data_IF_676063362975
#
_entry.id   IF_676063362975
#
_cell.length_a   1.000
_cell.length_b   1.000
_cell.length_c   1.000
_cell.angle_alpha   90.00
_cell.angle_beta   90.00
_cell.angle_gamma   90.00
#
_symmetry.space_group_name_H-M   'P 1'
#
loop_
_entity.id
_entity.type
_entity.pdbx_description
1 polymer ?
#
# COMPACT_ATOMS: atom_id res chain seq x y z
N UNK A 1 -32.11 10.39 -15.33
CA UNK A 1 -32.58 10.04 -14.63
C UNK A 1 -31.68 9.54 -13.50
N UNK A 2 -30.99 10.19 -12.69
CA UNK A 2 -30.08 9.51 -11.39
C UNK A 2 -31.19 8.77 -10.56
N UNK A 3 -30.73 7.42 -10.67
CA UNK A 3 -31.78 6.37 -9.79
C UNK A 3 -31.16 6.46 -8.29
N UNK A 4 -31.27 6.68 -7.28
CA UNK A 4 -31.24 6.16 -6.07
C UNK A 4 -31.81 5.32 -5.45
N UNK A 5 -30.88 4.42 -5.28
CA UNK A 5 -31.62 3.09 -4.32
C UNK A 5 -30.29 2.90 -2.86
N UNK A 6 -31.96 2.59 -2.12
CA UNK A 6 -31.03 2.63 -0.51
C UNK A 6 -30.60 1.07 -0.76
N UNK A 7 -28.95 2.06 -0.60
CA UNK A 7 -28.41 0.23 -0.74
C UNK A 7 -28.90 -1.23 0.52
N UNK A 8 -28.83 -1.78 0.26
CA UNK A 8 -28.93 -3.16 0.85
C UNK A 8 -27.91 -3.39 1.84
N UNK A 9 -27.38 -2.73 3.27
CA UNK A 9 -26.40 -3.33 3.53
C UNK A 9 -25.58 -4.35 3.85
N UNK A 10 -24.77 -4.56 3.59
CA UNK A 10 -23.88 -5.77 3.63
C UNK A 10 -23.89 -6.43 5.73
N UNK A 11 -24.24 -7.12 5.67
CA UNK A 11 -24.38 -7.55 7.14
C UNK A 11 -23.03 -8.23 7.83
N UNK A 12 -22.87 -8.43 8.96
CA UNK A 12 -21.92 -9.08 9.67
C UNK A 12 -20.64 -7.98 10.21
N UNK A 13 -19.48 -8.41 10.56
CA UNK A 13 -18.59 -7.42 11.20
C UNK A 13 -17.78 -6.70 10.20
N UNK A 14 -17.51 -6.92 8.98
CA UNK A 14 -17.27 -6.25 8.20
C UNK A 14 -17.73 -4.81 7.51
N UNK A 15 -19.09 -4.58 8.17
CA UNK A 15 -20.13 -3.74 8.10
C UNK A 15 -20.01 -2.29 9.18
N UNK A 16 -19.67 -3.01 10.36
CA UNK A 16 -19.34 -2.27 11.15
C UNK A 16 -17.97 -1.67 11.25
N UNK A 17 -16.73 -2.44 10.76
CA UNK A 17 -15.21 -1.80 10.87
C UNK A 17 -15.78 -0.23 9.45
N UNK A 18 -16.17 -0.34 8.55
CA UNK A 18 -16.51 0.75 7.44
C UNK A 18 -17.36 1.66 7.98
N UNK A 19 -18.44 1.42 9.12
CA UNK A 19 -19.57 2.72 9.54
C UNK A 19 -18.73 2.68 10.49
N UNK A 20 -18.02 2.49 11.48
CA UNK A 20 -17.22 2.95 12.09
C UNK A 20 -16.35 4.25 11.66
N UNK A 21 -15.48 3.80 11.04
CA UNK A 21 -14.69 4.73 9.88
C UNK A 21 -15.33 5.68 9.25
N UNK A 22 -16.52 5.70 8.63
CA UNK A 22 -17.17 6.72 8.25
C UNK A 22 -17.57 7.87 9.19
N UNK A 23 -18.21 7.13 10.75
CA UNK A 23 -18.40 7.81 11.83
C UNK A 23 -17.40 8.52 12.20
N UNK A 24 -16.00 7.98 12.43
CA UNK A 24 -14.65 8.65 12.99
C UNK A 24 -14.23 9.81 11.83
N UNK A 25 -14.40 9.78 10.87
CA UNK A 25 -14.69 10.54 9.56
C UNK A 25 -14.88 11.91 9.77
N UNK A 26 -16.33 11.25 9.94
CA UNK A 26 -17.52 12.80 10.11
C UNK A 26 -17.62 13.62 11.38
N UNK A 27 -16.71 12.68 12.32
CA UNK A 27 -16.03 13.35 13.97
C UNK A 27 -15.19 14.39 13.60
N UNK A 28 -13.95 14.00 12.96
CA UNK A 28 -12.93 14.64 12.20
C UNK A 28 -13.03 15.66 11.80
N UNK A 29 -14.05 15.66 10.74
CA UNK A 29 -14.26 16.51 9.39
C UNK A 29 -15.01 17.68 10.18
N UNK A 30 -16.10 17.26 10.67
CA UNK A 30 -16.55 18.22 12.44
C UNK A 30 -15.41 19.06 13.08
N UNK A 31 -14.57 18.53 13.87
CA UNK A 31 -13.56 19.05 14.67
C UNK A 31 -12.87 20.04 13.66
N UNK A 32 -12.42 19.86 12.32
CA UNK A 32 -11.80 20.79 11.68
C UNK A 32 -12.25 21.67 10.98
N UNK A 33 -14.01 22.12 11.00
CA UNK A 33 -15.11 22.62 10.33
C UNK A 33 -15.09 22.67 8.86
N UNK A 34 -15.02 20.91 8.60
CA UNK A 34 -15.06 21.05 7.38
C UNK A 34 -16.29 20.06 7.14
N UNK A 35 -17.26 20.37 6.09
CA UNK A 35 -18.40 20.19 6.38
C UNK A 35 -18.34 18.72 5.00
N UNK A 36 -17.66 18.88 4.08
CA UNK A 36 -17.85 17.84 3.23
C UNK A 36 -16.42 16.98 2.83
N UNK A 37 -16.29 15.77 2.56
CA UNK A 37 -15.48 15.51 2.23
C UNK A 37 -15.40 14.78 1.25
N UNK A 38 -14.61 15.05 -0.33
CA UNK A 38 -14.63 14.48 -1.53
C UNK A 38 -13.80 13.51 -1.34
N UNK A 39 -13.52 12.39 -1.66
CA UNK A 39 -12.68 11.08 -1.67
C UNK A 39 -12.74 10.38 -3.12
N UNK A 40 -11.70 10.55 -3.74
CA UNK A 40 -11.96 10.00 -5.27
C UNK A 40 -10.52 8.34 -5.38
N UNK A 41 -9.59 8.76 -4.53
CA UNK A 41 -8.37 7.79 -4.39
C UNK A 41 -9.11 6.78 -4.01
N UNK A 42 -8.55 5.85 -4.85
CA UNK A 42 -9.28 4.14 -4.64
C UNK A 42 -8.85 3.18 -3.50
N UNK A 43 -8.22 3.66 -3.14
CA UNK A 43 -7.35 3.13 -1.34
C UNK A 43 -8.28 3.86 -0.13
N UNK A 44 -8.37 4.91 -0.37
CA UNK A 44 -9.33 6.06 0.20
C UNK A 44 -10.83 5.56 0.18
N UNK A 45 -11.20 5.54 -0.42
CA UNK A 45 -12.61 4.96 -1.24
C UNK A 45 -13.01 3.60 -0.21
N UNK A 46 -12.13 2.69 -0.98
CA UNK A 46 -12.33 1.38 -0.15
C UNK A 46 -11.78 1.32 1.49
N UNK A 47 -10.89 2.25 2.13
CA UNK A 47 -11.06 2.34 3.35
C UNK A 47 -12.12 2.62 4.18
N UNK A 48 -13.06 3.49 3.48
CA UNK A 48 -14.45 3.91 3.89
C UNK A 48 -15.59 3.44 4.04
N UNK A 49 -15.84 2.78 2.49
CA UNK A 49 -16.74 2.80 2.07
C UNK A 49 -16.98 0.86 2.14
N UNK A 50 -15.59 0.24 1.87
CA UNK A 50 -15.44 -1.49 1.00
C UNK A 50 -15.76 -1.89 0.16
N UNK A 51 -16.18 -0.95 -0.80
CA UNK A 51 -16.41 -0.84 -1.99
C UNK A 51 -15.00 -1.04 -2.86
N UNK A 52 -14.66 -2.41 -3.57
CA UNK A 52 -13.20 -3.08 -4.12
C UNK A 52 -13.86 -3.18 -5.51
N UNK A 53 -12.70 -3.87 -6.24
CA UNK A 53 -12.44 -4.21 -7.47
C UNK A 53 -13.58 -4.12 -8.82
N UNK A 54 -13.91 -2.25 -8.83
CA UNK A 54 -14.55 -1.66 -9.76
C UNK A 54 -13.38 -0.92 -10.60
N UNK A 55 -14.20 -0.43 -11.41
CA UNK A 55 -13.41 0.18 -12.74
C UNK A 55 -12.83 1.89 -12.11
N UNK A 56 -11.68 1.78 -11.44
CA UNK A 56 -11.59 3.35 -11.59
C UNK A 56 -11.42 4.11 -11.83
N UNK A 57 -10.21 4.95 -12.36
CA UNK A 57 -10.33 6.38 -13.24
C UNK A 57 -10.52 5.87 -14.74
N UNK A 58 -10.34 4.57 -14.76
CA UNK A 58 -10.17 3.70 -16.65
C UNK A 58 -10.98 4.60 -18.00
N UNK A 59 -11.21 4.87 -18.61
CA UNK A 59 -11.54 5.09 -19.35
C UNK A 59 -12.65 7.12 -18.87
N UNK A 60 -11.91 7.33 -18.29
CA UNK A 60 -12.83 8.66 -17.51
C UNK A 60 -13.72 8.41 -16.87
N UNK A 61 -13.80 7.21 -16.26
CA UNK A 61 -15.00 6.93 -15.21
C UNK A 61 -14.90 6.89 -13.24
N UNK A 62 -14.94 7.98 -13.13
CA UNK A 62 -14.55 8.09 -11.70
C UNK A 62 -15.59 7.60 -11.00
N UNK A 63 -15.22 6.75 -9.80
CA UNK A 63 -15.64 6.77 -8.39
C UNK A 63 -15.80 7.70 -7.52
N UNK A 64 -16.30 8.30 -6.66
CA UNK A 64 -15.94 9.45 -5.83
C UNK A 64 -17.11 8.76 -4.72
N UNK A 65 -16.23 9.21 -3.43
CA UNK A 65 -16.89 8.87 -1.86
C UNK A 65 -17.18 10.38 -1.52
N UNK A 66 -18.69 10.59 -1.38
CA UNK A 66 -19.20 11.97 -1.08
C UNK A 66 -19.29 12.01 0.96
N UNK A 67 -18.61 12.41 1.96
CA UNK A 67 -19.15 12.21 3.65
C UNK A 67 -19.09 13.56 3.75
N UNK A 68 -20.63 13.80 4.00
CA UNK A 68 -21.00 14.97 5.10
C UNK A 68 -20.81 14.95 6.21
N UNK A 69 -20.37 15.67 7.16
CA UNK A 69 -20.20 15.72 8.31
C UNK A 69 -21.42 15.72 9.20
N UNK A 70 -22.55 16.28 8.81
CA UNK A 70 -23.68 16.55 9.51
C UNK A 70 -24.51 15.85 8.64
N UNK A 71 -24.46 14.75 7.93
CA UNK A 71 -25.30 13.99 6.57
C UNK A 71 -24.87 12.73 5.94
N UNK A 72 -24.98 12.61 5.09
CA UNK A 72 -25.14 11.15 4.87
C UNK A 72 -24.05 11.02 3.90
N UNK A 73 -23.34 9.92 3.73
CA UNK A 73 -22.23 8.94 3.08
C UNK A 73 -22.41 8.79 1.84
N UNK A 74 -22.39 9.09 0.86
CA UNK A 74 -23.10 8.75 -1.08
C UNK A 74 -21.87 8.06 -1.76
N UNK A 75 -22.06 7.54 -2.63
CA UNK A 75 -20.91 7.23 -3.21
C UNK A 75 -21.61 7.06 -4.89
N UNK A 76 -21.02 8.46 -5.68
CA UNK A 76 -21.28 8.19 -6.75
C UNK A 76 -20.26 7.03 -8.11
N UNK A 77 -21.30 6.32 -8.66
CA UNK A 77 -19.96 4.89 -9.08
C UNK A 77 -20.95 4.85 -10.49
N UNK A 78 -20.24 4.73 -11.76
CA UNK A 78 -21.16 4.18 -13.07
C UNK A 78 -21.97 3.34 -12.82
N UNK A 79 -23.59 3.04 -13.42
CA UNK A 79 -24.35 2.17 -13.53
C UNK A 79 -24.47 1.05 -13.82
N UNK A 80 -23.34 0.34 -14.39
CA UNK A 80 -22.51 -0.70 -14.71
C UNK A 80 -22.08 -1.55 -13.82
N UNK A 81 -21.35 -0.89 -12.83
CA UNK A 81 -21.12 -1.23 -11.22
C UNK A 81 -22.05 -1.69 -10.19
N UNK A 82 -23.45 -1.74 -10.40
CA UNK A 82 -24.54 -1.65 -9.22
C UNK A 82 -24.43 -2.32 -8.66
N UNK A 83 -24.80 -3.61 -9.34
CA UNK A 83 -24.79 -4.63 -8.32
C UNK A 83 -23.69 -5.14 -7.47
N UNK A 84 -21.92 -4.52 -7.80
CA UNK A 84 -20.88 -4.81 -7.28
C UNK A 84 -20.76 -3.63 -6.18
N UNK A 85 -21.62 -2.63 -6.44
CA UNK A 85 -21.83 -1.42 -5.58
C UNK A 85 -22.70 -1.77 -4.13
N UNK A 86 -23.81 -2.54 -4.34
CA UNK A 86 -25.00 -2.48 -3.78
C UNK A 86 -24.54 -3.87 -2.93
N UNK A 87 -23.25 -4.78 -3.09
CA UNK A 87 -23.23 -5.93 -2.58
C UNK A 87 -21.53 -5.67 -1.76
N UNK A 88 -21.16 -4.58 -1.63
CA UNK A 88 -20.08 -4.35 -0.96
C UNK A 88 -19.91 -2.95 -0.51
N UNK A 89 -20.52 -2.24 -0.80
CA UNK A 89 -20.21 -0.65 -0.45
C UNK A 89 -21.50 -0.79 1.10
N UNK A 90 -20.70 -0.10 2.39
CA UNK A 90 -20.89 0.21 3.15
C UNK A 90 -21.18 1.48 3.47
N UNK A 91 -22.16 2.54 2.86
CA UNK A 91 -22.74 4.05 2.77
C UNK A 91 -24.21 3.93 2.90
N UNK A 92 -24.42 5.08 3.24
CA UNK A 92 -26.06 5.51 3.32
C UNK A 92 -27.01 5.52 1.83
N UNK A 93 -26.15 6.06 0.92
CA UNK A 93 -26.82 6.57 -0.30
C UNK A 93 -25.86 5.62 -1.78
N UNK A 94 -26.02 5.34 -2.55
CA UNK A 94 -25.51 5.11 -4.23
C UNK A 94 -25.85 5.88 -5.03
N UNK A 95 -25.20 6.68 -5.65
CA UNK A 95 -25.84 7.28 -7.14
C UNK A 95 -25.50 6.96 -8.02
N UNK A 96 -25.94 6.38 -9.21
CA UNK A 96 -25.60 5.52 -9.92
C UNK A 96 -25.84 6.60 -11.64
N UNK A 97 -24.68 6.70 -12.58
CA UNK A 97 -24.85 7.79 -13.27
C UNK A 97 -24.82 6.53 -14.73
N UNK A 98 -25.23 6.52 -15.62
CA UNK A 98 -25.11 6.21 -17.01
C UNK A 98 -24.04 6.99 -17.89
N UNK A 99 -23.13 5.66 -18.96
CA UNK A 99 -22.18 6.02 -20.06
C UNK A 99 -22.94 7.00 -21.20
N UNK A 100 -22.25 8.13 -21.64
CA UNK A 100 -22.81 8.08 -22.80
C UNK A 100 -23.23 9.50 -23.84
N UNK A 101 -23.60 9.95 -22.32
CA UNK A 101 -24.07 11.83 -22.60
C UNK A 101 -22.57 13.16 -22.56
N UNK A 102 -22.00 12.67 -21.42
CA UNK A 102 -20.94 13.54 -20.91
C UNK A 102 -20.95 14.29 -19.65
N UNK A 103 -21.98 14.09 -18.75
CA UNK A 103 -21.82 15.27 -17.77
C UNK A 103 -22.10 14.27 -16.75
N UNK A 104 -22.16 13.04 -17.14
CA UNK A 104 -22.86 11.94 -16.09
C UNK A 104 -22.69 11.67 -14.48
N UNK A 105 -21.22 11.74 -14.50
CA UNK A 105 -20.84 11.29 -12.49
C UNK A 105 -20.86 13.21 -11.93
N UNK A 106 -20.73 14.38 -13.17
CA UNK A 106 -20.86 15.80 -12.50
C UNK A 106 -22.49 16.11 -12.26
N UNK A 107 -23.71 15.40 -12.93
CA UNK A 107 -24.70 15.75 -12.49
C UNK A 107 -25.06 15.75 -10.49
N UNK A 108 -24.49 15.29 -10.11
CA UNK A 108 -24.82 14.88 -8.67
C UNK A 108 -23.81 15.41 -7.84
N UNK A 109 -22.92 16.06 -7.94
CA UNK A 109 -22.14 16.87 -7.56
C UNK A 109 -22.74 18.48 -6.63
N UNK A 110 -23.00 19.03 -7.69
CA UNK A 110 -24.14 20.50 -7.53
C UNK A 110 -24.64 20.22 -5.88
N UNK A 111 -25.64 19.50 -6.26
CA UNK A 111 -26.75 19.00 -5.43
C UNK A 111 -25.97 18.42 -3.88
N UNK A 112 -24.82 17.86 -3.80
CA UNK A 112 -24.45 17.18 -2.90
C UNK A 112 -23.11 18.53 -2.69
N UNK A 113 -22.25 18.90 -3.05
CA UNK A 113 -21.39 19.83 -2.11
C UNK A 113 -22.00 20.94 -2.17
N UNK A 114 -23.18 21.70 -2.60
CA UNK A 114 -23.95 23.09 -2.19
C UNK A 114 -22.98 24.17 -2.36
N UNK A 115 -23.79 25.33 -2.15
CA UNK A 115 -22.93 26.88 -2.44
C UNK A 115 -21.69 27.29 -1.76
N UNK A 116 -22.21 27.00 0.00
CA UNK A 116 -21.57 27.57 0.99
C UNK A 116 -20.65 26.57 1.83
N UNK A 117 -20.45 24.95 1.69
CA UNK A 117 -19.64 24.17 1.92
C UNK A 117 -18.38 24.35 1.98
N UNK A 118 -17.66 23.83 3.38
CA UNK A 118 -16.36 23.97 3.04
C UNK A 118 -16.07 22.42 2.65
N UNK A 119 -15.37 21.98 1.26
CA UNK A 119 -15.09 20.72 1.63
C UNK A 119 -13.78 20.36 0.80
N UNK A 120 -13.82 19.88 1.66
CA UNK A 120 -12.27 18.77 1.90
C UNK A 120 -11.61 17.90 0.78
N UNK A 121 -10.76 17.62 0.23
CA UNK A 121 -9.96 16.86 -0.59
C UNK A 121 -8.63 16.40 -0.40
N UNK A 122 -7.96 15.17 -0.80
CA UNK A 122 -6.48 14.89 -0.98
C UNK A 122 -6.41 15.49 -2.12
N UNK A 123 -5.55 16.86 -1.59
CA UNK A 123 -4.70 17.77 -3.10
C UNK A 123 -4.40 16.62 -4.75
N UNK A 124 -2.96 16.13 -4.02
CA UNK A 124 -2.50 15.33 -4.40
C UNK A 124 -2.65 13.94 -4.78
N UNK A 125 -4.00 13.28 -4.74
CA UNK A 125 -4.91 12.13 -5.22
C UNK A 125 -5.98 12.41 -5.80
N UNK A 126 -6.60 13.62 -5.76
CA UNK A 126 -7.81 13.86 -6.62
C UNK A 126 -7.55 14.16 -8.18
N UNK A 127 -7.64 13.22 -8.71
CA UNK A 127 -7.18 13.32 -10.52
C UNK A 127 -7.99 14.40 -10.96
N UNK A 128 -6.65 14.75 -12.12
CA UNK A 128 -7.17 16.33 -12.95
C UNK A 128 -8.21 15.88 -12.90
N UNK A 129 -9.01 15.07 -13.48
CA UNK A 129 -10.61 15.15 -14.52
C UNK A 129 -11.23 15.73 -13.11
N UNK A 130 -11.28 14.95 -12.16
CA UNK A 130 -12.79 15.40 -11.13
C UNK A 130 -12.45 16.88 -10.70
N UNK A 131 -10.83 16.86 -9.98
CA UNK A 131 -10.23 18.41 -10.05
C UNK A 131 -10.95 19.60 -10.58
N UNK A 132 -10.91 19.76 -11.98
CA UNK A 132 -10.91 20.75 -12.71
C UNK A 132 -12.28 20.62 -12.72
N UNK A 133 -13.24 19.37 -13.02
CA UNK A 133 -14.70 19.88 -12.41
C UNK A 133 -15.20 20.71 -11.04
N UNK A 134 -14.24 20.17 -9.99
CA UNK A 134 -15.38 20.53 -8.82
C UNK A 134 -14.57 21.57 -8.71
N UNK A 135 -13.40 22.25 -9.12
CA UNK A 135 -12.93 23.55 -9.29
C UNK A 135 -13.79 24.83 -9.80
N UNK A 136 -15.09 24.16 -10.83
CA UNK A 136 -15.76 24.70 -11.36
C UNK A 136 -17.31 25.33 -10.37
N UNK A 137 -17.08 24.52 -9.29
CA UNK A 137 -18.09 24.47 -8.46
C UNK A 137 -17.60 25.33 -7.10
N UNK A 138 -17.01 24.68 -6.72
CA UNK A 138 -16.32 25.23 -5.45
C UNK A 138 -15.23 26.37 -5.76
N UNK A 139 -15.34 27.65 -4.33
CA UNK A 139 -14.73 28.69 -4.60
C UNK A 139 -12.81 28.01 -4.12
N UNK A 140 -11.70 28.37 -4.69
CA UNK A 140 -10.61 27.91 -4.24
C UNK A 140 -10.43 28.31 -2.16
N UNK A 141 -10.97 29.70 -2.10
CA UNK A 141 -11.48 29.69 -0.65
C UNK A 141 -12.08 28.58 0.40
N UNK A 142 -12.60 27.85 -0.30
CA UNK A 142 -13.29 26.43 0.49
C UNK A 142 -12.77 25.55 0.68
N UNK A 143 -11.85 25.47 -0.21
CA UNK A 143 -11.14 23.84 -0.18
C UNK A 143 -10.25 23.90 1.01
N UNK A 144 -10.78 22.58 1.59
CA UNK A 144 -9.49 21.93 2.39
C UNK A 144 -8.99 20.96 2.43
N UNK A 145 -7.60 20.94 2.98
CA UNK A 145 -6.87 19.57 2.74
C UNK A 145 -7.15 18.38 3.66
N UNK A 146 -8.24 17.13 3.40
CA UNK A 146 -8.36 16.15 4.51
C UNK A 146 -6.98 15.37 4.45
N UNK A 147 -6.36 15.32 3.82
CA UNK A 147 -4.95 14.40 3.94
C UNK A 147 -4.35 14.21 4.85
N UNK A 148 -4.50 15.08 5.91
CA UNK A 148 -3.30 15.19 7.40
C UNK A 148 -4.79 14.20 7.83
N UNK A 149 -5.53 14.34 8.09
CA UNK A 149 -7.26 13.89 8.77
C UNK A 149 -6.72 12.19 8.35
N UNK A 150 -7.21 12.23 7.08
CA UNK A 150 -6.79 10.10 6.81
C UNK A 150 -5.69 9.90 7.15
N UNK A 151 -4.86 10.52 7.30
CA UNK A 151 -3.38 9.67 7.15
C UNK A 151 -3.50 9.57 8.78
N UNK A 152 -3.15 10.31 9.71
CA UNK A 152 -3.71 9.83 11.07
C UNK A 152 -4.53 9.16 11.42
N UNK A 153 -5.84 8.64 10.77
CA UNK A 153 -6.79 7.36 11.17
C UNK A 153 -6.45 6.32 10.51
N UNK A 154 -5.32 6.08 9.32
CA UNK A 154 -4.50 5.34 9.16
C UNK A 154 -3.36 4.85 9.83
N UNK A 155 -2.48 5.91 10.74
CA UNK A 155 -1.53 5.77 11.34
C UNK A 155 -1.66 4.77 12.15
N UNK A 156 -2.52 4.33 13.03
CA UNK A 156 -2.71 3.31 14.36
C UNK A 156 -3.78 2.36 13.29
N UNK A 157 -3.33 0.86 13.67
CA UNK A 157 -4.25 -0.22 12.92
C UNK A 157 -5.06 -0.25 14.39
N UNK A 158 -6.79 -0.88 13.69
CA UNK A 158 -7.48 -1.96 14.57
C UNK A 158 -6.71 -3.07 14.12
N UNK A 159 -7.50 -3.58 15.41
CA UNK A 159 -6.92 -5.50 15.71
C UNK A 159 -7.13 -5.80 14.61
N UNK A 160 -8.89 -5.82 13.52
CA UNK A 160 -9.03 -5.75 12.23
C UNK A 160 -8.22 -5.99 11.11
N UNK A 161 -7.61 -4.67 11.15
CA UNK A 161 -6.88 -3.87 10.40
C UNK A 161 -5.08 -4.79 10.55
N UNK A 162 -4.48 -5.15 11.45
CA UNK A 162 -3.37 -5.89 11.81
C UNK A 162 -3.78 -7.23 11.57
N UNK A 163 -4.57 -7.98 11.17
CA UNK A 163 -5.21 -9.16 10.94
C UNK A 163 -4.96 -8.69 9.79
N UNK A 164 -5.53 -8.16 8.82
CA UNK A 164 -4.99 -8.08 7.22
C UNK A 164 -3.42 -7.95 7.02
N UNK A 165 -3.18 -6.93 7.62
CA UNK A 165 -1.16 -6.68 7.75
C UNK A 165 -0.85 -8.35 7.73
N UNK A 166 -1.35 -9.26 9.03
CA UNK A 166 -0.62 -10.77 8.96
C UNK A 166 -1.17 -11.78 8.14
N UNK A 167 -2.16 -11.11 7.24
CA UNK A 167 -2.16 -11.88 5.85
C UNK A 167 -2.00 -11.45 4.57
N UNK A 168 -1.83 -10.35 4.65
CA UNK A 168 -0.85 -9.64 3.46
C UNK A 168 0.79 -10.42 3.64
N UNK A 169 0.67 -10.53 4.95
CA UNK A 169 2.50 -11.08 5.27
C UNK A 169 2.58 -12.39 4.85
N UNK A 170 1.55 -13.00 4.96
CA UNK A 170 1.67 -14.75 4.69
C UNK A 170 1.28 -14.67 2.76
N UNK A 171 0.77 -13.95 2.14
CA UNK A 171 0.75 -14.02 0.77
C UNK A 171 1.97 -13.23 0.39
N UNK A 172 2.75 -12.59 1.04
CA UNK A 172 3.91 -12.08 0.66
C UNK A 172 5.05 -12.82 0.91
N UNK A 173 5.44 -13.87 1.74
CA UNK A 173 6.00 -14.85 2.13
C UNK A 173 5.86 -16.52 0.82
N UNK A 174 4.51 -16.39 0.81
CA UNK A 174 4.55 -17.42 -0.51
C UNK A 174 4.81 -16.90 -1.55
N UNK A 175 4.80 -15.66 -2.17
CA UNK A 175 5.27 -15.18 -3.19
C UNK A 175 6.83 -15.42 -2.92
N UNK A 176 7.05 -14.83 -1.97
CA UNK A 176 8.93 -15.11 -1.83
C UNK A 176 9.60 -16.45 -1.91
N UNK A 177 8.64 -17.15 -1.40
CA UNK A 177 9.71 -18.91 -1.35
C UNK A 177 9.11 -19.05 -2.88
N UNK A 178 7.79 -19.13 -3.83
CA UNK A 178 7.86 -19.78 -4.89
C UNK A 178 9.15 -18.52 -5.87
N UNK A 179 8.76 -17.39 -5.83
CA UNK A 179 9.82 -16.88 -6.61
C UNK A 179 11.65 -17.06 -6.49
N UNK A 180 11.89 -17.36 -5.48
CA UNK A 180 13.14 -18.12 -4.79
C UNK A 180 13.10 -19.51 -5.74
N UNK A 181 12.06 -20.27 -5.34
CA UNK A 181 11.92 -21.57 -5.88
C UNK A 181 12.12 -21.66 -7.88
N UNK A 182 11.41 -20.83 -8.03
CA UNK A 182 11.45 -20.68 -9.95
C UNK A 182 13.14 -20.01 -10.84
N UNK A 183 14.03 -19.99 -9.41
CA UNK A 183 15.00 -19.46 -10.08
C UNK A 183 16.54 -20.33 -10.56
N UNK A 184 16.40 -20.54 -11.87
CA UNK A 184 17.44 -21.19 -12.43
C UNK A 184 18.17 -20.87 -13.76
N UNK A 185 19.37 -21.71 -13.91
CA UNK A 185 20.21 -20.83 -15.10
C UNK A 185 19.51 -20.96 -16.39
N UNK A 186 19.34 -19.74 -16.97
CA UNK A 186 18.17 -19.90 -18.52
C UNK A 186 17.38 -19.37 -17.93
N UNK A 187 16.57 -19.33 -16.50
CA UNK A 187 14.85 -18.97 -16.29
C UNK A 187 14.71 -17.73 -16.76
N UNK A 188 13.94 -17.52 -17.68
CA UNK A 188 13.79 -15.52 -17.99
C UNK A 188 12.99 -14.93 -16.56
N UNK A 189 13.69 -13.37 -16.16
CA UNK A 189 13.07 -13.26 -15.34
C UNK A 189 11.36 -13.15 -15.27
N UNK A 190 10.35 -13.25 -15.95
CA UNK A 190 9.40 -12.70 -16.23
C UNK A 190 8.54 -14.44 -15.24
N UNK A 191 9.66 -15.33 -15.88
CA UNK A 191 8.74 -16.78 -15.47
C UNK A 191 8.86 -16.80 -13.66
N UNK A 192 9.84 -16.33 -13.11
CA UNK A 192 9.91 -16.39 -12.02
C UNK A 192 9.03 -15.15 -10.95
N UNK A 193 8.75 -14.01 -11.53
CA UNK A 193 7.77 -13.13 -11.35
C UNK A 193 6.37 -13.95 -11.41
N UNK A 194 6.09 -14.37 -12.50
CA UNK A 194 5.37 -15.18 -12.89
C UNK A 194 4.59 -16.35 -11.71
N UNK A 195 5.64 -16.95 -11.06
CA UNK A 195 5.32 -18.40 -10.10
C UNK A 195 5.59 -17.53 -8.63
N UNK A 196 5.83 -15.91 -8.05
CA UNK A 196 5.58 -15.63 -7.44
C UNK A 196 4.00 -14.86 -7.24
N UNK A 197 3.56 -14.25 -8.39
CA UNK A 197 2.17 -13.96 -8.53
C UNK A 197 0.80 -15.16 -8.56
N UNK A 198 1.63 -16.24 -8.68
CA UNK A 198 0.71 -17.47 -8.97
C UNK A 198 0.10 -18.31 -7.27
N UNK A 199 1.63 -17.95 -6.06
CA UNK A 199 1.55 -18.48 -5.05
C UNK A 199 0.70 -17.90 -4.10
N UNK A 200 1.13 -16.02 -4.68
CA UNK A 200 0.59 -15.17 -3.87
C UNK A 200 -0.77 -15.42 -4.14
N UNK A 201 -1.80 -15.44 -5.18
CA UNK A 201 -2.96 -15.33 -5.70
C UNK A 201 -3.47 -16.21 -5.23
N UNK A 202 -2.99 -17.97 -5.12
CA UNK A 202 -3.39 -19.27 -4.45
C UNK A 202 -3.52 -18.76 -3.03
N UNK A 203 -2.62 -17.93 -2.54
CA UNK A 203 -2.73 -18.10 -0.89
C UNK A 203 -3.41 -17.22 -0.55
N UNK A 204 -3.93 -15.54 -1.30
CA UNK A 204 -4.81 -14.94 -0.80
C UNK A 204 -5.98 -15.80 -1.09
N UNK A 205 -6.63 -16.27 -2.20
CA UNK A 205 -7.83 -17.17 -2.50
C UNK A 205 -7.93 -18.16 -1.23
N UNK A 206 -7.36 -19.16 -0.65
CA UNK A 206 -6.73 -19.84 0.87
C UNK A 206 -7.47 -18.77 1.63
N UNK A 207 -6.59 -17.30 2.33
CA UNK A 207 -6.73 -16.93 3.06
C UNK A 207 -8.61 -16.32 2.54
N UNK A 208 -8.78 -15.50 1.95
CA UNK A 208 -10.32 -14.64 1.52
C UNK A 208 -10.96 -16.21 1.73
N UNK A 209 -11.19 -17.35 1.80
CA UNK A 209 -12.05 -18.45 1.79
C UNK A 209 -12.31 -18.63 3.44
N UNK A 210 -10.98 -18.78 4.06
CA UNK A 210 -10.80 -19.43 5.54
C UNK A 210 -11.31 -17.89 6.06
N UNK A 211 -10.85 -16.81 6.08
CA UNK A 211 -11.29 -16.08 7.31
C UNK A 211 -12.59 -14.98 6.95
N UNK A 212 -12.30 -14.67 5.66
CA UNK A 212 -13.10 -13.35 5.39
C UNK A 212 -14.80 -13.66 4.62
N UNK A 213 -14.69 -15.45 4.29
CA UNK A 213 -15.93 -15.72 3.48
C UNK A 213 -16.24 -14.76 2.89
N UNK A 214 -15.20 -13.91 1.88
CA UNK A 214 -15.58 -13.39 0.68
C UNK A 214 -15.39 -14.09 -0.50
N UNK A 215 -16.26 -14.85 -1.39
CA UNK A 215 -16.13 -15.37 -2.48
C UNK A 215 -15.84 -14.17 -3.61
N UNK A 216 -16.39 -13.16 -3.41
CA UNK A 216 -16.21 -12.44 -4.47
C UNK A 216 -15.27 -11.00 -4.64
N UNK A 217 -14.45 -10.80 -3.77
CA UNK A 217 -13.47 -10.34 -3.55
C UNK A 217 -12.26 -10.99 -4.72
N UNK A 218 -11.38 -10.88 -5.79
CA UNK A 218 -10.33 -11.15 -6.36
C UNK A 218 -9.04 -11.18 -5.80
N UNK A 219 -9.08 -12.63 -5.45
CA UNK A 219 -7.48 -13.20 -5.01
C UNK A 219 -6.13 -12.68 -5.48
N UNK A 220 -6.68 -11.91 -6.98
CA UNK A 220 -5.64 -11.36 -7.91
C UNK A 220 -4.59 -10.24 -7.13
N UNK A 221 -3.30 -11.09 -7.17
CA UNK A 221 -1.95 -10.10 -6.69
C UNK A 221 -1.49 -9.41 -8.23
N UNK A 222 -1.04 -8.43 -7.94
CA UNK A 222 0.03 -7.30 -9.00
C UNK A 222 0.69 -8.62 -9.25
N UNK A 223 1.25 -8.24 -10.71
CA UNK A 223 2.94 -8.56 -11.04
C UNK A 223 3.75 -7.85 -10.31
N UNK A 224 5.05 -8.51 -9.73
CA UNK A 224 5.85 -7.82 -8.99
C UNK A 224 6.04 -6.23 -9.58
N UNK A 225 6.83 -5.92 -8.71
CA UNK A 225 6.63 -4.50 -8.57
C UNK A 225 8.56 -4.28 -9.42
N UNK A 226 9.39 -4.90 -8.75
CA UNK A 226 10.47 -5.12 -9.24
C UNK A 226 11.31 -6.27 -8.78
N UNK A 227 12.11 -6.57 -9.83
CA UNK A 227 12.45 -7.64 -10.68
C UNK A 227 13.98 -7.32 -11.04
N UNK A 228 14.98 -7.54 -10.87
CA UNK A 228 16.32 -7.69 -11.72
C UNK A 228 17.45 -8.18 -11.23
N UNK A 229 18.40 -8.92 -12.47
CA UNK A 229 19.33 -9.45 -12.40
C UNK A 229 20.68 -8.94 -12.83
N UNK A 230 21.91 -9.33 -12.65
CA UNK A 230 22.88 -9.41 -13.32
C UNK A 230 23.17 -7.60 -12.55
N UNK A 231 23.52 -6.91 -14.10
CA UNK A 231 24.22 -5.72 -13.87
C UNK A 231 22.87 -4.45 -13.86
N UNK A 232 21.47 -4.87 -14.36
CA UNK A 232 20.12 -4.76 -13.91
C UNK A 232 20.05 -3.96 -12.66
N UNK A 233 20.26 -4.95 -11.93
CA UNK A 233 20.54 -4.77 -10.32
C UNK A 233 20.25 -3.03 -9.69
N UNK A 234 21.24 -2.19 -10.38
CA UNK A 234 21.36 -0.89 -10.18
C UNK A 234 19.83 -0.60 -10.80
N UNK A 235 19.18 -0.99 -11.21
CA UNK A 235 18.09 0.11 -12.07
C UNK A 235 16.67 -0.20 -10.83
N UNK A 236 16.30 0.60 -10.50
CA UNK A 236 15.68 0.92 -9.21
C UNK A 236 14.43 0.16 -9.12
N UNK A 237 14.09 0.85 -10.50
CA UNK A 237 12.74 0.05 -10.29
C UNK A 237 12.50 -0.84 -11.76
N UNK A 238 13.13 -1.65 -12.32
CA UNK A 238 13.80 -2.80 -13.34
C UNK A 238 12.17 -3.45 -13.55
N UNK A 239 11.38 -3.88 -14.15
CA UNK A 239 10.43 -4.60 -14.03
C UNK A 239 11.08 -6.11 -14.57
N UNK A 240 10.47 -7.20 -14.00
CA UNK A 240 11.08 -8.52 -14.98
C UNK A 240 10.60 -8.56 -16.44
N UNK A 241 11.79 -8.78 -16.88
CA UNK A 241 12.01 -9.39 -18.66
C UNK A 241 12.40 -10.27 -18.62
N UNK A 242 12.44 -10.21 -20.35
CA UNK A 242 12.89 -11.66 -20.77
C UNK A 242 14.19 -11.89 -20.91
N UNK A 243 14.94 -11.36 -20.01
CA UNK A 243 16.65 -11.48 -19.48
C UNK A 243 16.85 -13.23 -18.84
N UNK A 244 17.36 -13.89 -19.66
CA UNK A 244 17.72 -15.15 -18.16
C UNK A 244 18.39 -15.05 -17.38
N UNK A 245 18.28 -15.78 -16.06
CA UNK A 245 19.12 -15.68 -15.13
C UNK A 245 20.53 -16.43 -15.71
N UNK A 246 21.32 -16.05 -15.03
CA UNK A 246 22.97 -16.33 -15.06
C UNK A 246 23.11 -16.65 -13.67
N UNK A 247 24.38 -17.97 -13.89
CA UNK A 247 25.05 -18.49 -12.93
C UNK A 247 26.18 -17.73 -12.19
N UNK A 248 26.47 -17.09 -10.58
CA UNK A 248 26.90 -16.63 -10.32
C UNK A 248 26.69 -15.02 -10.16
N UNK A 249 25.34 -14.34 -10.45
CA UNK A 249 24.80 -12.79 -10.68
C UNK A 249 23.63 -12.59 -9.31
N UNK A 250 23.68 -11.96 -9.02
CA UNK A 250 22.66 -11.45 -8.70
C UNK A 250 21.22 -10.92 -9.00
N UNK A 251 20.39 -11.64 -7.72
CA UNK A 251 19.13 -11.59 -8.73
C UNK A 251 18.20 -10.70 -7.41
N UNK A 252 17.45 -9.80 -7.63
CA UNK A 252 16.33 -8.84 -6.67
C UNK A 252 15.22 -9.55 -6.75
N UNK A 253 14.19 -9.47 -5.83
CA UNK A 253 12.82 -9.48 -6.10
C UNK A 253 12.48 -8.68 -4.86
N UNK A 254 11.82 -7.36 -5.07
CA UNK A 254 10.71 -6.69 -4.17
C UNK A 254 9.35 -6.61 -4.43
N UNK A 255 8.48 -6.79 -3.71
CA UNK A 255 7.31 -6.85 -3.44
C UNK A 255 6.78 -5.77 -2.54
N UNK A 256 7.03 -4.71 -2.74
CA UNK A 256 6.95 -3.19 -2.21
C UNK A 256 5.65 -3.11 -2.97
N UNK A 257 4.33 -3.13 -2.28
CA UNK A 257 3.34 -2.96 -2.35
C UNK A 257 2.74 -3.81 -3.71
N UNK A 258 3.12 -4.84 -3.70
CA UNK A 258 2.43 -5.88 -4.48
C UNK A 258 1.30 -7.20 -3.89
N UNK A 259 1.46 -7.19 -2.68
CA UNK A 259 0.47 -8.11 -1.85
C UNK A 259 -0.81 -7.64 -1.59
N UNK A 260 -1.07 -6.27 -1.43
CA UNK A 260 -2.38 -5.69 -2.03
C UNK A 260 -3.89 -6.37 -1.72
N UNK A 261 -3.50 -7.17 -0.42
CA UNK A 261 -4.54 -7.90 -0.21
C UNK A 261 -5.39 -7.29 0.69
N UNK A 262 -6.69 -7.06 0.12
CA UNK A 262 -7.64 -6.47 0.89
C UNK A 262 -7.19 -4.59 0.61
N UNK A 263 -6.33 -4.21 -0.27
CA UNK A 263 -5.87 -3.56 -0.89
C UNK A 263 -4.28 -2.98 0.56
N UNK A 264 -4.11 -4.12 1.30
CA UNK A 264 -2.85 -3.90 2.25
C UNK A 264 -1.71 -4.28 1.25
N UNK A 265 -0.95 -2.64 1.56
CA UNK A 265 0.31 -2.88 1.11
C UNK A 265 1.06 -3.31 1.97
N UNK A 266 2.73 -3.77 1.49
CA UNK A 266 3.69 -4.32 2.51
C UNK A 266 5.24 -4.25 1.45
N UNK A 267 5.65 -3.78 2.37
CA UNK A 267 7.81 -4.32 1.67
C UNK A 267 7.85 -5.18 2.31
N UNK A 268 8.66 -5.82 1.38
CA UNK A 268 9.47 -7.25 1.59
C UNK A 268 10.22 -7.48 0.08
N UNK A 269 10.97 -7.56 0.49
CA UNK A 269 12.41 -7.67 -0.51
C UNK A 269 13.37 -8.65 0.19
N UNK A 270 14.34 -9.38 -0.74
CA UNK A 270 15.40 -10.38 -0.57
C UNK A 270 16.38 -10.03 -2.20
N UNK A 271 17.91 -10.03 -2.16
CA UNK A 271 18.95 -10.54 -3.10
C UNK A 271 19.14 -12.02 -3.24
N UNK A 272 19.30 -11.81 -3.54
CA UNK A 272 19.87 -13.98 -4.22
C UNK A 272 20.86 -13.79 -5.03
N UNK A 273 21.67 -15.05 -5.00
CA UNK A 273 22.64 -15.25 -6.18
C UNK A 273 22.14 -16.68 -6.47
N UNK A 274 22.64 -16.25 -7.93
CA UNK A 274 22.26 -18.03 -8.66
C UNK A 274 23.30 -18.65 -8.56
N UNK A 275 23.68 -19.97 -7.55
CA UNK A 275 24.56 -20.92 -7.49
C UNK A 275 26.04 -20.54 -6.64
N UNK A 276 26.64 -19.65 -7.02
CA UNK A 276 27.80 -18.73 -6.06
C UNK A 276 27.44 -17.08 -6.36
N UNK A 277 28.97 -16.63 -5.56
CA UNK A 277 28.69 -14.90 -5.41
C UNK A 277 29.98 -14.82 -6.87
N UNK A 278 29.81 -14.71 -7.55
CA UNK A 278 30.71 -14.40 -8.66
C UNK A 278 31.60 -13.12 -8.46
N UNK A 279 31.31 -12.35 -7.77
CA UNK A 279 31.42 -11.01 -7.61
C UNK A 279 31.85 -10.54 -6.15
N UNK A 280 32.85 -11.46 -5.32
CA UNK A 280 32.87 -11.00 -4.03
C UNK A 280 32.95 -9.72 -3.62
N UNK A 281 33.25 -8.96 -3.76
CA UNK A 281 33.29 -7.30 -3.33
C UNK A 281 31.32 -7.10 -3.38
N UNK A 282 30.45 -7.98 -3.56
CA UNK A 282 29.35 -8.06 -3.00
C UNK A 282 28.95 -8.22 -1.50
N UNK A 283 29.55 -9.37 -1.62
CA UNK A 283 29.47 -9.99 -0.34
C UNK A 283 29.51 -8.51 1.42
N UNK A 284 30.57 -8.08 0.88
CA UNK A 284 30.70 -7.12 2.13
C UNK A 284 29.50 -5.96 2.01
N UNK A 285 28.81 -5.34 1.09
CA UNK A 285 27.98 -4.68 0.73
C UNK A 285 26.47 -5.01 0.95
N UNK A 286 26.43 -6.73 0.89
CA UNK A 286 25.43 -7.14 1.40
C UNK A 286 25.20 -7.12 2.90
N UNK A 287 26.03 -8.00 3.57
CA UNK A 287 26.38 -8.06 4.80
C UNK A 287 26.12 -6.44 5.43
N UNK A 288 26.52 -5.51 4.93
CA UNK A 288 26.40 -3.55 5.41
C UNK A 288 24.35 -3.83 5.31
N UNK A 289 24.25 -3.93 4.02
CA UNK A 289 22.42 -4.11 3.87
C UNK A 289 21.63 -4.63 5.75
N UNK A 290 22.18 -6.08 5.43
CA UNK A 290 21.51 -6.73 6.85
C UNK A 290 21.93 -6.32 8.09
N UNK A 291 23.42 -5.92 8.42
CA UNK A 291 23.65 -5.65 9.18
C UNK A 291 22.77 -4.13 9.89
N UNK A 292 22.44 -3.38 8.38
CA UNK A 292 21.99 -1.53 8.83
C UNK A 292 20.50 -1.87 9.10
N UNK A 293 19.78 -2.87 8.72
CA UNK A 293 18.26 -3.71 8.64
C UNK A 293 18.39 -3.94 10.15
N UNK A 294 19.34 -5.00 10.65
CA UNK A 294 19.40 -5.44 12.26
C UNK A 294 19.70 -4.16 13.39
N UNK A 295 20.18 -2.86 12.83
CA UNK A 295 20.42 -1.85 13.50
C UNK A 295 18.88 -1.04 13.87
N UNK A 296 18.51 -0.70 12.29
CA UNK A 296 16.85 -0.02 12.24
C UNK A 296 15.88 -0.84 13.09
N UNK A 297 15.98 -1.84 13.24
CA UNK A 297 15.05 -3.08 14.23
C UNK A 297 15.54 -2.70 15.89
N UNK A 298 16.98 -3.16 15.90
CA UNK A 298 16.77 -2.40 17.49
C UNK A 298 16.28 -0.86 18.10
N UNK A 299 16.48 -0.15 17.41
CA UNK A 299 15.23 0.75 17.51
C UNK A 299 14.21 1.41 17.19
N UNK A 300 13.46 0.08 16.65
CA UNK A 300 12.29 0.15 16.34
C UNK A 300 11.16 -0.75 17.72
N UNK A 301 10.91 0.65 18.17
CA UNK A 301 9.98 0.05 19.64
C UNK A 301 9.31 1.23 19.74
N UNK A 302 7.88 1.02 20.55
CA UNK A 302 6.99 2.02 21.12
C UNK A 302 7.90 2.49 21.88
N UNK A 303 7.54 4.28 21.16
CA UNK A 303 8.02 5.44 22.13
C UNK A 303 9.24 6.11 21.63
N UNK A 304 10.17 5.40 20.62
CA UNK A 304 11.16 5.86 19.80
C UNK A 304 10.45 7.03 18.81
N UNK A 305 11.37 7.77 17.95
CA UNK A 305 10.70 8.63 17.16
C UNK A 305 11.04 7.80 15.56
N UNK A 306 10.55 8.14 14.51
CA UNK A 306 10.98 7.68 13.43
C UNK A 306 12.31 7.83 12.77
N UNK A 307 12.79 8.83 13.14
CA UNK A 307 14.33 9.72 13.12
C UNK A 307 15.17 8.70 13.80
N UNK A 308 15.00 8.44 15.07
CA UNK A 308 16.06 7.54 15.36
C UNK A 308 16.48 6.05 14.57
N UNK A 309 15.08 5.19 14.32
CA UNK A 309 15.32 4.19 13.48
C UNK A 309 15.91 4.46 12.23
N UNK A 310 15.85 5.35 11.94
CA UNK A 310 16.77 5.82 10.45
C UNK A 310 18.56 6.24 11.13
N UNK A 311 18.26 7.11 12.40
CA UNK A 311 19.98 7.41 12.56
C UNK A 311 21.00 6.02 12.96
N UNK A 312 19.99 4.68 13.91
CA UNK A 312 21.02 3.91 13.63
C UNK A 312 21.17 3.02 12.49
N UNK A 313 20.39 2.98 11.64
CA UNK A 313 20.64 2.28 10.15
C UNK A 313 21.65 3.17 9.48
N UNK A 314 21.33 4.24 9.35
CA UNK A 314 22.56 5.32 8.76
C UNK A 314 23.76 5.12 9.03
N UNK A 315 23.97 5.07 10.76
CA UNK A 315 25.21 5.16 11.50
C UNK A 315 26.08 3.61 10.81
N UNK A 316 25.30 2.66 10.61
CA UNK A 316 26.16 1.34 9.81
C UNK A 316 26.71 1.43 8.38
N UNK A 317 25.55 2.05 7.95
CA UNK A 317 26.04 2.73 6.27
C UNK A 317 27.14 3.30 6.05
N UNK A 318 27.13 4.52 6.94
CA UNK A 318 28.72 5.62 7.05
C UNK A 318 29.58 4.79 7.55
N UNK A 319 29.38 4.11 8.49
CA UNK A 319 30.50 3.55 8.97
C UNK A 319 30.98 2.49 8.17
N UNK A 320 30.52 1.84 7.27
CA UNK A 320 30.59 0.98 6.22
C UNK A 320 31.72 1.89 5.11
N UNK A 321 31.33 2.65 5.11
CA UNK A 321 32.25 3.68 4.16
C UNK A 321 31.38 4.14 2.87
N UNK A 322 29.91 3.57 2.84
CA UNK A 322 28.72 4.49 1.67
C UNK A 322 28.07 5.64 2.02
N UNK A 323 28.12 6.00 1.37
CA UNK A 323 26.76 7.33 1.25
C UNK A 323 25.71 7.28 2.45
N UNK A 324 25.83 8.69 3.09
CA UNK A 324 24.31 8.99 3.75
C UNK A 324 23.04 8.67 2.85
N UNK A 325 22.34 6.91 3.46
CA UNK A 325 21.09 7.07 2.74
C UNK A 325 20.06 8.29 3.41
N UNK A 326 19.29 7.95 2.20
CA UNK A 326 18.07 8.86 2.41
C UNK A 326 17.06 8.26 3.49
N UNK A 327 16.53 6.80 3.22
CA UNK A 327 15.61 6.09 3.73
C UNK A 327 16.11 4.96 4.50
N UNK A 328 15.14 4.33 5.65
CA UNK A 328 15.19 2.87 5.67
C UNK A 328 13.98 2.39 6.07
N UNK A 329 12.71 3.05 5.60
CA UNK A 329 11.59 2.27 5.53
C UNK A 329 10.71 3.25 5.86
N UNK A 330 9.39 2.88 6.19
CA UNK A 330 8.19 4.12 5.93
C UNK A 330 6.97 2.81 6.26
N UNK A 331 6.17 3.63 7.13
CA UNK A 331 4.71 2.98 7.46
C UNK A 331 4.05 2.50 5.94
N UNK A 332 3.25 1.46 5.91
CA UNK A 332 2.68 0.56 5.02
C UNK A 332 1.28 0.37 5.90
N UNK A 333 0.26 0.37 4.86
CA UNK A 333 -0.83 -0.01 5.04
C UNK A 333 -1.66 -0.08 4.01
N UNK A 334 -2.96 0.81 3.75
CA UNK A 334 -4.03 0.55 2.72
C UNK A 334 -3.68 1.56 1.34
N UNK A 335 -2.45 2.47 1.54
CA UNK A 335 -1.60 3.36 0.62
C UNK A 335 -0.57 2.71 0.36
N UNK A 336 -0.03 2.96 -0.61
CA UNK A 336 1.86 2.63 -0.77
C UNK A 336 2.58 3.37 0.04
N UNK A 337 2.69 4.36 0.77
CA UNK A 337 3.07 5.43 1.17
C UNK A 337 2.47 6.33 1.87
N UNK A 338 2.23 5.38 3.36
CA UNK A 338 1.71 6.07 4.79
C UNK A 338 2.48 7.08 5.50
N UNK A 339 2.53 7.04 6.50
CA UNK A 339 2.92 8.34 7.63
C UNK A 339 2.95 7.48 8.71
N UNK A 340 4.12 6.91 9.88
CA UNK A 340 5.76 8.40 9.54
C UNK A 340 6.35 7.26 8.62
N UNK A 341 7.58 8.53 7.87
CA UNK A 341 8.30 8.03 6.96
C UNK A 341 9.30 7.90 8.13
N UNK A 342 10.72 6.34 7.94
CA UNK A 342 11.60 6.48 9.03
C UNK A 342 12.97 6.96 7.97
N UNK A 343 12.85 8.17 8.19
CA UNK A 343 13.96 9.32 7.25
C UNK A 343 14.34 10.43 8.55
N UNK A 344 15.15 11.10 8.26
CA UNK A 344 16.24 11.92 9.06
C UNK A 344 15.16 13.16 9.28
N UNK A 345 14.71 13.76 10.44
CA UNK A 345 13.55 14.84 10.41
C UNK A 345 12.06 14.81 10.60
N UNK A 346 12.11 13.34 10.76
CA UNK A 346 10.55 12.62 10.97
C UNK A 346 11.10 12.37 13.02
N UNK A 347 10.09 13.76 13.17
CA UNK A 347 9.86 13.26 15.05
C UNK A 347 8.26 12.49 15.21
N UNK A 348 7.87 11.37 14.51
CA UNK A 348 6.86 11.36 14.67
C UNK A 348 7.35 9.91 15.81
N UNK A 349 6.40 10.21 17.41
CA UNK A 349 6.06 9.07 17.49
C UNK A 349 5.72 7.71 17.54
N UNK A 350 6.74 6.53 17.35
CA UNK A 350 5.98 5.49 17.42
C UNK A 350 5.19 4.74 17.91
N UNK A 351 4.17 4.23 17.69
CA UNK A 351 3.41 4.06 18.71
C UNK A 351 2.83 2.02 18.14
N UNK A 352 1.98 1.63 19.30
CA UNK A 352 1.36 0.43 19.27
C UNK A 352 0.22 0.36 17.82
N UNK A 353 0.14 -0.86 17.18
CA UNK A 353 -0.38 -0.53 15.96
C UNK A 353 -0.04 -0.51 14.69
N UNK A 354 1.18 0.31 14.77
CA UNK A 354 1.53 0.87 13.48
C UNK A 354 2.27 0.13 12.95
N UNK A 355 2.11 -0.11 11.39
CA UNK A 355 2.78 -1.04 10.85
C UNK A 355 3.70 -0.57 9.55
N UNK A 356 5.35 -0.95 9.68
CA UNK A 356 6.64 -0.72 8.97
C UNK A 356 6.76 -1.66 8.06
N UNK A 357 7.60 -1.11 6.72
CA UNK A 357 8.10 -1.62 5.64
C UNK A 357 9.65 -1.27 6.58
N UNK A 358 10.69 -1.90 7.06
CA UNK A 358 11.81 -1.49 7.28
C UNK A 358 13.13 -2.49 6.43
N UNK A 359 14.09 -1.45 5.52
CA UNK A 359 14.98 -1.93 4.37
C UNK A 359 16.18 -1.53 5.17
N UNK A 360 16.99 -2.90 4.66
CA UNK A 360 18.34 -2.44 5.45
C UNK A 360 19.06 -2.81 3.33
N UNK A 361 19.74 -0.99 2.97
CA UNK A 361 19.97 -1.06 2.01
C UNK A 361 21.45 -0.56 1.21
N UNK A 362 22.03 -1.16 0.37
CA UNK A 362 23.51 -0.47 0.05
C UNK A 362 23.63 -0.42 -1.34
N UNK A 363 23.73 0.87 -1.94
CA UNK A 363 24.14 0.71 -3.25
C UNK A 363 26.00 1.61 -3.43
N UNK A 364 26.22 0.67 -4.27
CA UNK A 364 27.45 0.38 -5.09
C UNK A 364 27.39 1.55 -6.65
N UNK A 365 27.04 2.94 -6.95
CA UNK A 365 27.01 3.74 -8.00
C UNK A 365 27.49 2.91 -9.32
N UNK A 366 26.32 2.24 -10.11
CA UNK A 366 26.88 1.51 -11.49
C UNK A 366 27.76 0.47 -11.30
N UNK A 367 27.78 -0.50 -9.96
CA UNK A 367 27.87 -1.79 -9.95
C UNK A 367 26.85 -2.75 -9.34
N UNK A 368 26.74 -2.59 -7.96
CA UNK A 368 25.76 -3.19 -7.55
C UNK A 368 24.64 -2.45 -6.52
N UNK A 369 23.97 -3.32 -6.29
CA UNK A 369 22.64 -2.77 -5.36
C UNK A 369 22.35 -4.19 -4.29
N UNK A 370 22.65 -4.35 -3.08
CA UNK A 370 21.93 -4.93 -2.11
C UNK A 370 20.51 -4.34 -1.34
N UNK A 371 19.86 -5.51 -1.30
CA UNK A 371 18.30 -5.00 -0.10
C UNK A 371 18.21 -5.76 0.24
N UNK A 372 17.49 -5.92 1.65
CA UNK A 372 16.71 -6.69 2.29
C UNK A 372 15.87 -6.34 3.08
N UNK A 373 14.58 -6.67 2.97
CA UNK A 373 13.17 -5.47 3.83
C UNK A 373 12.10 -6.45 4.47
N UNK A 374 11.75 -6.39 5.15
CA UNK A 374 10.73 -7.06 6.34
C UNK A 374 9.55 -5.62 6.60
N UNK A 375 8.13 -6.52 6.49
CA UNK A 375 7.34 -5.64 7.13
C UNK A 375 7.07 -6.23 9.02
N UNK A 376 6.41 -5.12 9.98
CA UNK A 376 6.48 -4.96 10.79
C UNK A 376 5.38 -4.35 11.41
N UNK A 377 4.83 -5.16 12.61
CA UNK A 377 3.82 -4.31 13.54
C UNK A 377 4.42 -3.88 14.90
N UNK A 378 4.26 -2.66 15.34
CA UNK A 378 4.16 -2.06 16.30
C UNK A 378 3.95 -3.05 17.81
N UNK A 379 4.23 -3.22 18.98
CA UNK A 379 3.20 -4.16 19.91
C UNK A 379 3.82 -3.14 21.01
N UNK A 380 3.18 -3.58 21.78
CA UNK A 380 3.61 -2.49 23.49
C UNK A 380 4.83 -2.58 24.27
N UNK A 381 5.60 -4.01 23.52
CA UNK A 381 6.87 -4.46 24.19
C UNK A 381 8.04 -4.04 22.83
N UNK A 382 7.74 -3.88 21.62
CA UNK A 382 8.53 -4.22 21.04
C UNK A 382 8.08 -3.97 19.24
N UNK A 383 8.03 -5.69 18.39
CA UNK A 383 7.64 -5.48 17.58
C UNK A 383 7.15 -7.08 17.08
N UNK A 384 6.44 -7.22 16.39
CA UNK A 384 6.10 -8.90 15.49
C UNK A 384 6.48 -8.56 14.11
N UNK A 385 7.23 -9.40 13.78
CA UNK A 385 7.62 -9.64 12.30
C UNK A 385 6.08 -10.27 11.27
N UNK A 386 6.49 -9.46 10.77
CA UNK A 386 4.64 -10.42 9.65
C UNK A 386 5.27 -10.49 8.64
N UNK A 387 6.54 -10.29 7.70
CA UNK A 387 6.57 -10.69 6.74
C UNK A 387 8.30 -11.80 7.38
N UNK A 388 9.20 -13.13 6.52
CA UNK A 388 9.98 -13.24 7.06
C UNK A 388 10.50 -14.36 5.87
N UNK A 389 11.64 -14.37 5.51
CA UNK A 389 12.80 -15.30 4.63
C UNK A 389 13.95 -15.37 5.31
N UNK A 390 14.79 -16.32 4.96
CA UNK A 390 16.04 -16.21 5.32
C UNK A 390 16.62 -15.09 4.80
N UNK A 391 18.04 -14.44 5.20
CA UNK A 391 18.70 -13.54 4.76
C UNK A 391 20.37 -13.70 5.19
N UNK A 392 20.86 -14.57 5.93
CA UNK A 392 22.39 -14.74 5.99
C UNK A 392 22.51 -15.80 4.73
N UNK A 393 23.91 -15.33 4.23
CA UNK A 393 24.96 -14.98 2.84
C UNK A 393 24.48 -16.28 2.24
N UNK A 394 24.78 -17.77 3.35
CA UNK A 394 24.76 -18.93 2.59
C UNK A 394 23.41 -19.38 2.34
N UNK A 395 22.38 -18.50 3.08
CA UNK A 395 20.97 -18.78 2.34
C UNK A 395 20.24 -18.32 1.49
N UNK A 396 21.11 -17.15 0.86
CA UNK A 396 20.65 -16.73 -0.08
C UNK A 396 20.97 -16.97 -1.55
N UNK A 397 21.73 -17.81 -1.24
CA UNK A 397 22.77 -18.74 -2.58
C UNK A 397 21.90 -19.24 -3.11
N UNK A 398 20.95 -19.53 -4.46
CA UNK A 398 20.49 -20.50 -4.79
C UNK A 398 20.35 -21.36 -6.03
#
# INVERSE_FOLDING_TARGET
>A
MIGSTQALKPTGSRCKVFSHRISKLKERLTEAGIDIALISDDDSVYYYSGYYDYLHMDFGRPTLLIVAANGESVLITPAMEKDLAESSAVVDRIELWNDGMGNEWREALPGLLGTTARVGIEPALTPPLVRAYVDSLVNPERYCDVTPIISEMRMIKSEEELQIARHAGQVGIAMMEAGRGAMGEGVPEYEVALAATTAGTHKAAELLKMHYHDSRMSPSIHFMQIMASGDEITMTHHRASTKPLVHGEPVFLCFCGMTNFHRFKLGFDRTFWLGEIADRSQEAAYQTAVNSQAAALSALRPGARAEDVHSAYAEVIQSAGYEYPFRCGRATGFSFLERPQLVFGDQTVLQPGMVFAVDGSVTVPGKFRAQVGDSFIITEDGYEQITSHPKALAQVIV
#
